data_IF_247375512071
#
_entry.id   IF_247375512071
#
_cell.length_a   1.000
_cell.length_b   1.000
_cell.length_c   1.000
_cell.angle_alpha   90.00
_cell.angle_beta   90.00
_cell.angle_gamma   90.00
#
_symmetry.space_group_name_H-M   'P 1'
#
loop_
_entity.id
_entity.type
_entity.pdbx_description
1 polymer ?
#
# COMPACT_ATOMS: atom_id res chain seq x y z
N UNK A 1 22.83 -6.14 -9.84
CA UNK A 1 21.61 -5.47 -10.24
C UNK A 1 20.30 -6.06 -9.27
N UNK A 2 19.74 -5.74 -8.65
CA UNK A 2 18.77 -6.44 -7.68
C UNK A 2 17.50 -5.50 -7.25
N UNK A 3 16.80 -4.83 -7.90
CA UNK A 3 15.63 -4.87 -7.98
C UNK A 3 14.63 -6.00 -8.31
N UNK A 4 14.61 -6.45 -7.59
CA UNK A 4 13.53 -6.24 -5.81
C UNK A 4 11.96 -6.06 -6.44
N UNK A 5 11.76 -6.82 -6.91
CA UNK A 5 9.73 -7.07 -6.94
C UNK A 5 9.60 -5.46 -6.72
N UNK A 6 8.95 -4.77 -7.78
CA UNK A 6 7.93 -3.41 -7.90
C UNK A 6 6.84 -3.65 -7.12
N UNK A 7 6.97 -3.56 -5.70
CA UNK A 7 5.74 -3.46 -4.75
C UNK A 7 5.98 -2.31 -4.16
N UNK A 8 5.28 -1.55 -4.02
CA UNK A 8 5.30 0.00 -3.63
C UNK A 8 4.75 -0.42 -2.02
N UNK A 9 4.36 -0.16 -0.54
CA UNK A 9 4.01 -0.12 0.55
C UNK A 9 3.49 1.53 0.63
N UNK A 10 2.40 1.05 0.99
CA UNK A 10 1.31 1.95 1.08
C UNK A 10 0.06 1.44 2.05
N UNK A 11 -0.51 2.70 2.59
CA UNK A 11 -1.71 2.59 3.60
C UNK A 11 -2.99 2.04 2.69
N UNK A 12 -4.05 1.04 3.06
CA UNK A 12 -4.87 0.79 2.92
C UNK A 12 -6.20 0.73 4.05
N UNK A 13 -7.33 1.70 3.79
CA UNK A 13 -8.73 1.84 4.29
C UNK A 13 -9.33 0.81 4.57
N UNK A 14 -10.02 0.15 5.16
CA UNK A 14 -11.05 -0.89 5.02
C UNK A 14 -12.60 -0.30 4.54
N UNK A 15 -13.41 -0.30 3.52
CA UNK A 15 -14.29 0.16 2.73
C UNK A 15 -15.51 0.15 3.91
N UNK A 16 -15.27 -0.81 4.53
CA UNK A 16 -16.27 -1.21 5.70
C UNK A 16 -16.23 -0.70 6.70
N UNK A 17 -15.38 -0.73 7.72
CA UNK A 17 -15.30 0.03 8.71
C UNK A 17 -14.42 1.34 9.16
N UNK A 18 -13.55 1.77 7.82
CA UNK A 18 -12.57 2.58 7.96
C UNK A 18 -11.19 1.98 8.33
N UNK A 19 -10.97 0.95 9.20
CA UNK A 19 -9.68 0.62 9.84
C UNK A 19 -8.74 0.75 8.15
N UNK A 20 -7.37 1.29 9.34
CA UNK A 20 -6.00 1.87 8.36
C UNK A 20 -5.28 0.88 8.32
N UNK A 21 -4.46 -0.14 7.66
CA UNK A 21 -3.62 -0.80 7.37
C UNK A 21 -2.37 -0.76 6.44
N UNK A 22 -1.07 -1.21 7.26
CA UNK A 22 -0.63 -1.26 5.83
C UNK A 22 -0.61 -2.73 4.87
N UNK A 23 -0.39 -1.76 4.07
CA UNK A 23 -0.68 -2.59 2.79
C UNK A 23 0.50 -2.28 1.81
N UNK A 24 0.71 -3.50 0.78
CA UNK A 24 1.25 -3.65 -0.39
C UNK A 24 0.39 -3.10 -1.99
N UNK A 25 1.30 -2.44 -2.45
CA UNK A 25 0.69 -1.92 -3.94
C UNK A 25 1.74 -2.91 -5.12
N UNK A 26 0.97 -3.40 -5.97
CA UNK A 26 1.83 -3.80 -7.26
C UNK A 26 1.17 -3.13 -8.48
N UNK A 27 2.44 -3.59 -9.07
CA UNK A 27 2.08 -2.26 -10.68
C UNK A 27 0.67 -2.69 -11.40
N UNK A 28 0.33 -3.77 -11.05
CA UNK A 28 -0.90 -4.17 -11.98
C UNK A 28 -1.87 -3.11 -11.08
N UNK A 29 -1.77 -2.81 -9.82
CA UNK A 29 -3.13 -2.19 -9.14
C UNK A 29 -3.32 -2.80 -7.75
N UNK A 30 -3.10 -4.19 -8.10
CA UNK A 30 -3.31 -5.53 -7.15
C UNK A 30 -3.02 -4.61 -5.89
N UNK A 31 -3.64 -4.51 -4.33
CA UNK A 31 -3.29 -4.26 -3.54
C UNK A 31 -3.89 -5.22 -2.06
N UNK A 32 -2.59 -5.65 -1.69
CA UNK A 32 -2.67 -6.46 -0.19
C UNK A 32 -2.52 -5.67 1.02
N UNK A 33 -3.07 -5.87 2.29
CA UNK A 33 -2.43 -5.31 3.75
C UNK A 33 -1.57 -6.43 3.85
N UNK A 34 -0.96 -6.32 4.70
CA UNK A 34 0.40 -7.41 5.12
C UNK A 34 -0.24 -7.80 6.91
N UNK A 35 0.20 -9.09 7.20
CA UNK A 35 0.25 -9.35 8.41
C UNK A 35 -0.94 -10.30 8.56
N UNK A 36 -2.14 -10.04 7.43
CA UNK A 36 -3.29 -11.00 7.79
C UNK A 36 -4.11 -10.84 6.37
N UNK A 37 -4.68 -11.85 6.29
CA UNK A 37 -5.61 -12.20 4.48
C UNK A 37 -6.95 -11.05 4.92
N UNK A 38 -7.50 -10.79 5.80
CA UNK A 38 -8.73 -9.60 5.60
C UNK A 38 -8.86 -8.58 6.93
N UNK A 39 -9.85 -7.89 7.26
CA UNK A 39 -9.92 -7.10 7.64
C UNK A 39 -10.88 -7.54 8.92
N UNK A 40 -10.03 -7.10 10.53
CA UNK A 40 -10.87 -7.62 11.61
C UNK A 40 -13.02 -7.65 11.60
N UNK A 41 -12.91 -6.83 10.89
CA UNK A 41 -14.46 -6.57 10.59
C UNK A 41 -15.07 -7.68 9.81
N UNK A 42 -14.83 -8.87 8.88
CA UNK A 42 -14.86 -9.53 7.66
C UNK A 42 -14.85 -8.98 6.30
N UNK A 43 -14.66 -7.97 6.05
CA UNK A 43 -14.32 -7.79 4.80
C UNK A 43 -13.33 -7.70 4.10
N UNK A 44 -12.96 -8.11 2.51
CA UNK A 44 -11.74 -7.93 2.32
C UNK A 44 -11.27 -7.51 1.03
N UNK A 45 -12.60 -5.77 0.83
CA UNK A 45 -12.03 -4.58 0.02
C UNK A 45 -11.41 -3.56 0.88
N UNK A 46 -10.57 -3.12 0.45
CA UNK A 46 -9.84 -2.20 0.44
C UNK A 46 -9.16 -0.85 -0.29
N UNK A 47 -9.19 0.06 0.46
CA UNK A 47 -8.59 1.17 -0.92
C UNK A 47 -7.30 2.18 -0.57
N UNK A 48 -6.81 2.22 -1.31
CA UNK A 48 -5.59 2.76 -1.28
C UNK A 48 -5.33 4.10 -0.38
N UNK A 49 -5.27 4.51 0.58
CA UNK A 49 -5.29 5.78 1.23
C UNK A 49 -3.91 6.42 0.42
N UNK A 50 -3.57 7.43 -0.59
CA UNK A 50 -2.59 8.38 -0.98
C UNK A 50 -2.85 9.71 -0.07
N UNK A 51 -1.96 9.95 0.98
CA UNK A 51 -1.30 11.23 1.48
C UNK A 51 -1.26 11.93 -0.15
N UNK A 52 -1.40 13.42 -0.35
CA UNK A 52 -1.11 14.19 -1.01
C UNK A 52 0.41 14.81 -1.42
N UNK A 53 0.77 14.52 0.05
CA UNK A 53 2.12 14.92 -0.17
C UNK A 53 3.09 13.79 -0.26
N UNK A 54 3.03 12.36 -0.53
CA UNK A 54 4.27 11.60 -0.61
C UNK A 54 4.32 11.31 -2.60
N UNK A 55 5.23 12.21 -2.99
CA UNK A 55 5.91 12.53 -4.16
C UNK A 55 6.77 11.15 -3.73
N UNK A 56 6.99 9.95 -4.39
CA UNK A 56 8.14 9.48 -4.78
C UNK A 56 9.49 10.22 -4.15
N UNK A 57 10.42 9.85 -3.47
CA UNK A 57 11.82 10.51 -3.54
C UNK A 57 12.28 9.91 -4.86
N UNK A 58 11.71 10.56 -5.73
CA UNK A 58 12.67 10.42 -7.10
C UNK A 58 13.83 11.11 -6.88
N UNK A 59 14.90 10.03 -7.26
CA UNK A 59 16.88 10.56 -7.25
C UNK A 59 16.99 11.67 -6.24
N UNK A 60 17.21 11.03 -5.09
CA UNK A 60 18.64 11.62 -3.96
C UNK A 60 19.53 11.63 -4.70
N UNK A 61 20.17 12.24 -6.57
CA UNK A 61 21.38 11.93 -6.59
C UNK A 61 21.64 13.18 -5.75
N UNK A 62 22.92 12.71 -5.13
CA UNK A 62 24.18 13.82 -5.24
C UNK A 62 25.31 12.51 -4.01
N UNK A 63 26.24 12.71 -4.59
CA UNK A 63 27.32 13.26 -5.28
C UNK A 63 28.60 12.26 -5.13
#
# INVERSE_FOLDING_TARGET
MAHKDEVTRVLAACDACGSIYAARQWPDGTVRIIGQEGCSCGEGTFEVVTDPETDPPADAGAE
#
